data_IF_129755644443
#
_entry.id   IF_129755644443
#
_cell.length_a   1.000
_cell.length_b   1.000
_cell.length_c   1.000
_cell.angle_alpha   90.00
_cell.angle_beta   90.00
_cell.angle_gamma   90.00
#
_symmetry.space_group_name_H-M   'P 1'
#
loop_
_entity.id
_entity.type
_entity.pdbx_description
1 polymer ?
#
# COMPACT_ATOMS: atom_id res chain seq x y z
N UNK A 1 11.80 15.35 -10.46
CA UNK A 1 11.74 13.87 -9.16
C UNK A 1 10.48 13.70 -9.50
N UNK A 2 10.04 12.37 -10.06
CA UNK A 2 8.52 11.86 -10.01
C UNK A 2 8.09 11.83 -8.26
N UNK A 3 7.15 12.04 -8.03
CA UNK A 3 6.80 12.29 -6.45
C UNK A 3 6.65 11.27 -5.93
N UNK A 4 6.80 10.20 -6.65
CA UNK A 4 6.45 8.59 -5.71
C UNK A 4 8.28 7.78 -6.12
N UNK A 5 8.81 8.72 -6.56
CA UNK A 5 10.36 7.86 -6.44
C UNK A 5 10.98 7.98 -5.03
N UNK A 6 10.89 8.97 -4.20
CA UNK A 6 10.95 8.97 -2.98
C UNK A 6 10.88 7.05 -2.22
N UNK A 7 9.37 7.19 -1.87
CA UNK A 7 8.67 5.86 -1.63
C UNK A 7 9.34 4.58 -2.17
N UNK A 8 8.78 4.84 -3.88
CA UNK A 8 9.64 3.40 -4.45
C UNK A 8 10.84 3.11 -4.60
N UNK A 9 12.27 4.00 -4.14
CA UNK A 9 13.21 3.88 -4.42
C UNK A 9 13.39 3.31 -3.04
N UNK A 10 12.76 3.65 -1.78
CA UNK A 10 12.88 2.99 -0.68
C UNK A 10 12.47 1.49 -0.94
N UNK A 11 11.45 1.21 -1.05
CA UNK A 11 11.01 0.13 -1.07
C UNK A 11 12.17 -1.06 -1.86
N UNK A 12 12.52 -0.34 -3.17
CA UNK A 12 13.49 -0.92 -3.72
C UNK A 12 15.20 -1.19 -3.42
N UNK A 13 15.53 -0.29 -2.36
CA UNK A 13 16.73 -0.69 -1.39
C UNK A 13 16.34 -2.02 -0.55
N UNK A 14 15.02 -2.18 -0.35
CA UNK A 14 14.64 -3.26 0.61
C UNK A 14 14.53 -4.68 0.24
N UNK A 15 15.11 -4.57 -1.22
CA UNK A 15 14.32 -5.86 -2.32
C UNK A 15 15.41 -7.16 -1.00
N UNK A 16 15.02 -7.85 -1.79
CA UNK A 16 15.60 -9.12 -0.54
C UNK A 16 15.76 -9.55 0.95
N UNK A 17 14.95 -8.15 1.62
CA UNK A 17 15.51 -8.11 3.06
C UNK A 17 13.47 -8.51 3.21
N UNK A 18 13.84 -8.96 4.40
CA UNK A 18 12.48 -9.04 5.17
C UNK A 18 12.26 -7.71 6.09
N UNK A 19 11.07 -7.05 5.66
CA UNK A 19 10.61 -5.84 6.46
C UNK A 19 9.47 -5.79 7.67
N UNK A 20 9.61 -5.50 8.77
CA UNK A 20 8.93 -5.36 9.83
C UNK A 20 8.72 -6.43 10.50
N UNK A 21 7.17 -6.89 10.54
CA UNK A 21 6.63 -8.27 10.97
C UNK A 21 6.37 -9.46 10.09
N UNK A 22 7.57 -9.28 8.62
CA UNK A 22 7.28 -10.13 7.45
C UNK A 22 6.35 -10.39 6.87
N UNK A 23 4.72 -9.75 7.16
CA UNK A 23 3.32 -9.95 5.91
C UNK A 23 3.78 -8.93 4.86
N UNK A 24 2.79 -9.02 4.67
CA UNK A 24 2.33 -8.50 3.09
C UNK A 24 2.46 -7.00 3.31
N UNK A 25 1.76 -6.62 4.04
CA UNK A 25 1.15 -5.25 5.08
C UNK A 25 2.07 -4.27 5.48
N UNK A 26 3.31 -4.87 5.70
CA UNK A 26 4.51 -4.26 6.33
C UNK A 26 5.21 -3.50 5.14
N UNK A 27 5.11 -4.12 3.70
CA UNK A 27 5.24 -3.43 2.83
C UNK A 27 4.79 -1.79 2.71
N UNK A 28 3.03 -1.89 2.70
CA UNK A 28 2.62 -1.10 2.95
C UNK A 28 2.54 0.21 3.60
N UNK A 29 2.78 -0.64 4.94
CA UNK A 29 3.17 0.30 6.25
C UNK A 29 4.40 1.34 5.98
N UNK A 30 5.72 0.45 5.65
CA UNK A 30 6.36 1.44 5.34
C UNK A 30 6.37 2.17 4.16
N UNK A 31 5.93 1.87 3.32
CA UNK A 31 5.34 2.75 2.23
C UNK A 31 4.61 4.31 2.74
N UNK A 32 3.52 3.82 3.21
CA UNK A 32 2.69 4.82 3.54
C UNK A 32 3.36 5.75 4.60
N UNK A 33 4.38 5.50 5.40
CA UNK A 33 5.02 5.86 6.52
C UNK A 33 6.16 6.59 6.05
N UNK A 34 6.89 6.36 5.18
CA UNK A 34 8.00 7.35 3.97
C UNK A 34 7.43 8.48 3.18
N UNK A 35 5.69 8.19 2.60
CA UNK A 35 5.15 9.28 1.84
C UNK A 35 3.85 10.11 2.56
N UNK A 36 4.44 9.71 3.87
CA UNK A 36 3.85 11.15 4.95
C UNK A 36 2.21 10.64 5.16
N UNK A 37 1.72 9.33 4.73
CA UNK A 37 0.43 8.26 4.90
C UNK A 37 0.36 8.52 6.15
N UNK A 38 -1.17 7.77 6.54
CA UNK A 38 -0.92 7.30 8.01
C UNK A 38 0.02 6.02 8.42
N UNK A 39 0.18 6.50 9.71
CA UNK A 39 1.02 5.04 10.26
C UNK A 39 0.16 3.40 10.42
N UNK A 40 0.64 2.32 9.73
CA UNK A 40 -0.34 1.70 10.01
C UNK A 40 0.21 0.59 10.44
N UNK A 41 1.45 0.47 10.85
CA UNK A 41 2.21 -0.47 12.05
C UNK A 41 2.84 -1.81 11.20
N UNK A 42 3.04 -2.82 11.18
CA UNK A 42 3.26 -4.11 10.82
C UNK A 42 4.72 -4.30 10.84
N UNK A 43 4.96 -3.73 12.36
CA UNK A 43 5.80 -4.39 13.14
C UNK A 43 6.95 -3.23 12.06
N UNK A 44 7.12 -2.10 11.67
CA UNK A 44 8.03 -1.56 11.16
C UNK A 44 7.88 -0.56 11.75
N UNK A 45 9.33 0.39 11.25
CA UNK A 45 9.33 1.75 12.62
C UNK A 45 7.97 2.49 12.69
N UNK A 46 7.03 2.45 11.61
CA UNK A 46 5.42 3.62 11.91
C UNK A 46 4.96 2.87 12.57
N UNK A 47 4.61 3.15 13.93
CA UNK A 47 3.78 2.71 14.80
C UNK A 47 2.32 2.91 14.39
N UNK A 48 1.32 1.88 14.39
CA UNK A 48 -0.20 2.28 14.04
C UNK A 48 -0.90 3.12 14.87
N UNK A 49 -1.36 4.60 14.10
CA UNK A 49 -1.80 5.62 14.82
C UNK A 49 -3.43 5.29 14.05
N UNK A 50 -4.05 5.46 15.06
CA UNK A 50 -5.96 6.29 14.61
C UNK A 50 -5.98 5.53 13.52
N UNK A 51 -6.59 3.90 13.79
CA UNK A 51 -7.43 3.87 12.94
C UNK A 51 -8.96 3.81 12.52
N UNK A 52 -9.46 3.95 11.81
CA UNK A 52 -11.01 4.13 11.47
C UNK A 52 -12.29 3.02 12.44
N UNK A 53 -11.36 1.80 12.57
CA UNK A 53 -12.45 0.45 13.14
C UNK A 53 -11.31 -0.20 13.17
N UNK A 54 -10.73 -0.97 14.57
CA UNK A 54 -9.56 -1.83 15.27
C UNK A 54 -10.14 -3.15 14.82
N UNK A 55 -10.88 -3.37 13.91
CA UNK A 55 -11.35 -4.70 13.61
C UNK A 55 -10.69 -5.04 11.76
N UNK A 56 -11.07 -3.63 11.43
CA UNK A 56 -10.33 -3.89 9.75
C UNK A 56 -8.56 -3.82 9.54
N UNK A 57 -7.84 -3.41 10.75
CA UNK A 57 -6.41 -3.17 11.09
C UNK A 57 -5.94 -4.76 10.60
N UNK A 58 -6.73 -5.93 10.30
CA UNK A 58 -6.18 -7.27 10.05
C UNK A 58 -5.89 -7.56 9.42
N UNK A 59 -6.53 -7.21 8.39
CA UNK A 59 -6.82 -7.95 6.65
C UNK A 59 -5.92 -6.79 5.77
N UNK A 60 -5.24 -7.53 4.83
CA UNK A 60 -4.48 -6.80 3.84
C UNK A 60 -5.59 -5.93 2.94
N UNK A 61 -6.44 -6.87 2.45
CA UNK A 61 -8.30 -6.26 2.03
C UNK A 61 -8.57 -5.08 2.51
N UNK A 62 -8.53 -4.63 3.39
CA UNK A 62 -9.62 -3.66 4.21
C UNK A 62 -8.45 -2.58 4.46
N UNK A 63 -7.05 -2.40 4.40
CA UNK A 63 -6.19 -1.15 4.45
C UNK A 63 -7.16 0.04 3.81
N UNK A 64 -7.50 0.05 2.65
CA UNK A 64 -8.14 0.91 1.67
C UNK A 64 -9.12 1.71 2.61
N UNK A 65 -9.83 1.02 3.83
CA UNK A 65 -11.30 1.34 4.66
C UNK A 65 -10.70 1.28 6.04
N UNK A 66 -9.27 1.19 6.36
CA UNK A 66 -9.23 0.34 7.84
C UNK A 66 -8.37 1.94 8.41
N UNK A 67 -8.07 3.17 7.51
CA UNK A 67 -7.68 3.80 7.92
C UNK A 67 -8.21 5.40 7.39
N UNK A 68 -8.12 6.49 7.79
CA UNK A 68 -8.47 8.18 8.02
C UNK A 68 -7.56 8.53 6.26
N UNK A 69 -7.24 7.71 4.78
CA UNK A 69 -6.68 8.17 4.01
C UNK A 69 -6.54 9.62 3.49
N UNK A 70 -8.09 10.58 3.57
CA UNK A 70 -8.08 11.82 3.30
C UNK A 70 -7.48 12.77 4.16
N UNK A 71 -7.61 12.02 5.55
CA UNK A 71 -6.75 13.44 6.56
C UNK A 71 -5.32 13.50 5.98
N UNK A 72 -4.67 12.65 5.51
CA UNK A 72 -3.43 12.77 5.05
C UNK A 72 -3.48 13.52 3.33
N UNK A 73 -4.30 13.31 2.63
CA UNK A 73 -4.47 13.99 1.07
C UNK A 73 -4.66 12.46 0.59
N UNK A 74 -4.11 11.63 1.05
CA UNK A 74 -4.67 10.33 0.10
C UNK A 74 -6.14 10.17 -0.39
N UNK A 75 -5.78 9.51 -2.03
CA UNK A 75 -7.29 8.89 -2.28
C UNK A 75 -7.41 7.92 -2.17
N UNK A 76 -8.73 7.46 -2.18
CA UNK A 76 -9.02 5.78 -2.39
C UNK A 76 -10.01 5.45 -3.41
N UNK A 77 -9.93 4.56 -4.41
CA UNK A 77 -11.07 3.88 -5.24
C UNK A 77 -11.18 2.84 -5.05
N UNK A 78 -12.44 1.83 -4.82
CA UNK A 78 -13.21 0.50 -4.62
C UNK A 78 -13.11 -0.34 -5.58
N UNK A 79 -12.82 -1.18 -5.69
CA UNK A 79 -13.28 -2.05 -6.83
C UNK A 79 -12.77 -1.10 -8.30
N UNK A 80 -11.47 -0.92 -8.21
CA UNK A 80 -10.53 0.52 -9.53
C UNK A 80 -10.72 -0.98 -10.78
N UNK A 81 -10.92 0.05 -11.67
CA UNK A 81 -10.97 -0.40 -13.59
C UNK A 81 -9.33 -0.54 -13.51
N UNK A 82 -8.85 -1.03 -14.28
CA UNK A 82 -7.30 -1.11 -15.01
C UNK A 82 -6.96 0.33 -14.78
N UNK A 83 -7.63 1.24 -15.59
CA UNK A 83 -7.34 2.67 -15.79
C UNK A 83 -7.13 3.65 -14.45
N UNK A 84 -7.79 2.96 -13.76
CA UNK A 84 -7.76 4.04 -12.21
C UNK A 84 -6.47 3.59 -11.51
N UNK A 85 -5.13 2.68 -12.04
CA UNK A 85 -4.37 2.10 -11.05
C UNK A 85 -3.56 3.30 -11.67
N UNK A 86 -2.64 3.82 -10.46
CA UNK A 86 -1.30 4.86 -10.96
C UNK A 86 -0.05 3.95 -10.06
N UNK A 87 0.90 4.27 -10.91
CA UNK A 87 2.35 3.45 -10.02
C UNK A 87 2.42 4.70 -8.74
N UNK A 88 3.31 4.19 -8.05
CA UNK A 88 3.56 4.47 -6.72
C UNK A 88 2.12 4.46 -5.86
N UNK A 89 0.91 4.00 -6.13
CA UNK A 89 -0.43 3.58 -5.06
C UNK A 89 -0.18 2.41 -4.29
N UNK A 90 -0.24 2.13 -3.50
CA UNK A 90 -0.83 1.13 -2.57
C UNK A 90 -2.47 0.34 -2.94
N UNK A 91 -1.64 -1.08 -3.48
CA UNK A 91 -3.03 -2.13 -4.03
C UNK A 91 -2.97 -2.92 -3.11
N UNK A 92 -4.60 -3.20 -2.93
CA UNK A 92 -5.12 -3.98 -2.15
C UNK A 92 -5.96 -5.23 -2.83
N UNK A 93 -5.73 -6.24 -2.29
CA UNK A 93 -6.53 -7.39 -3.53
C UNK A 93 -7.67 -8.05 -2.45
N UNK A 94 -8.40 -8.17 -3.15
CA UNK A 94 -9.54 -9.57 -2.50
C UNK A 94 -8.97 -10.59 -1.98
N UNK A 95 -9.84 -10.99 -0.92
CA UNK A 95 -9.53 -11.90 -0.44
C UNK A 95 -9.71 -13.62 -1.25
N UNK A 96 -8.85 -14.62 -1.14
CA UNK A 96 -9.27 -16.04 -2.34
C UNK A 96 -8.96 -15.75 -3.68
N UNK A 97 -8.09 -14.72 -4.03
CA UNK A 97 -8.40 -14.60 -5.26
C UNK A 97 -6.81 -14.78 -6.05
N UNK A 98 -7.26 -15.37 -7.43
CA UNK A 98 -5.83 -15.36 -8.27
C UNK A 98 -5.13 -14.27 -8.67
N UNK A 99 -3.72 -13.74 -8.41
CA UNK A 99 -2.95 -12.58 -8.89
C UNK A 99 -1.75 -13.26 -9.60
N UNK A 100 -1.44 -14.57 -9.86
CA UNK A 100 -0.52 -14.96 -10.76
C UNK A 100 -0.92 -16.04 -11.03
N UNK A 101 -0.10 -17.02 -11.91
CA UNK A 101 -0.52 -18.32 -11.86
C UNK A 101 0.28 -19.26 -10.71
N UNK A 102 0.69 -18.92 -10.28
CA UNK A 102 1.31 -19.58 -8.89
C UNK A 102 1.08 -18.56 -7.15
N UNK A 103 0.09 -17.86 -7.44
CA UNK A 103 -0.33 -17.19 -6.43
C UNK A 103 -1.72 -16.50 -6.19
N UNK A 104 -2.11 -17.43 -5.35
CA UNK A 104 -3.66 -17.01 -4.81
C UNK A 104 -3.85 -16.59 -3.56
N UNK A 105 -4.22 -15.07 -3.16
CA UNK A 105 -4.50 -14.55 -2.11
C UNK A 105 -4.81 -15.16 -0.80
N UNK A 106 -4.44 -14.49 0.80
CA UNK A 106 -5.11 -15.43 2.01
C UNK A 106 -6.27 -15.40 1.72
N UNK A 107 -7.16 -16.27 1.71
CA UNK A 107 -8.46 -16.87 1.96
C UNK A 107 -9.20 -15.79 3.10
N UNK A 108 -8.69 -15.54 4.24
CA UNK A 108 -9.20 -14.59 5.30
C UNK A 108 -8.67 -12.68 5.22
N UNK A 109 -7.53 -13.19 4.72
CA UNK A 109 -6.84 -11.69 5.05
C UNK A 109 -6.56 -10.69 3.73
N UNK A 110 -6.64 -11.87 2.25
CA UNK A 110 -6.46 -11.38 1.31
C UNK A 110 -4.66 -10.96 1.16
N UNK A 111 -4.43 -10.15 0.66
CA UNK A 111 -2.91 -9.65 0.03
C UNK A 111 -2.72 -8.42 -0.48
N UNK A 112 -1.61 -7.14 -0.38
CA UNK A 112 -1.47 -5.96 -0.65
C UNK A 112 -0.22 -5.54 -1.29
N UNK A 113 0.09 -4.58 -2.12
CA UNK A 113 1.22 -4.17 -2.67
C UNK A 113 1.42 -3.11 -3.10
N UNK A 114 2.79 -2.53 -3.10
CA UNK A 114 3.16 -1.08 -4.10
C UNK A 114 3.07 -0.88 -5.72
N UNK A 115 2.20 -0.64 -6.18
CA UNK A 115 2.64 -0.74 -7.77
C UNK A 115 3.67 0.06 -8.32
N UNK A 116 4.89 -0.33 -8.62
CA UNK A 116 6.20 0.37 -9.27
C UNK A 116 5.80 0.38 -11.16
N UNK A 117 5.36 -0.13 -12.09
CA UNK A 117 5.32 0.18 -13.39
C UNK A 117 3.15 -0.24 -13.82
N UNK A 118 3.20 -0.17 -14.45
CA UNK A 118 2.51 -0.60 -15.43
C UNK A 118 2.31 -0.88 -16.93
N UNK A 119 2.05 -1.86 -17.30
CA UNK A 119 2.60 -2.41 -18.87
C UNK A 119 1.57 -3.83 -19.36
N UNK A 120 0.70 -3.23 -20.41
CA UNK A 120 -0.10 -4.31 -21.09
C UNK A 120 -0.59 -5.28 -20.47
N UNK A 121 -1.69 -4.38 -19.56
CA UNK A 121 -2.54 -4.91 -18.30
C UNK A 121 -2.24 -5.88 -17.17
N UNK A 122 -0.63 -5.39 -17.40
CA UNK A 122 0.08 -6.00 -15.82
C UNK A 122 -0.08 -5.06 -14.98
N UNK A 123 0.43 -5.53 -13.59
CA UNK A 123 0.80 -4.53 -12.67
C UNK A 123 1.84 -5.40 -12.36
N UNK A 124 3.07 -4.06 -12.06
CA UNK A 124 4.41 -4.47 -11.72
C UNK A 124 4.37 -4.24 -10.08
N UNK A 125 4.69 -5.18 -9.18
CA UNK A 125 4.69 -4.71 -7.79
C UNK A 125 6.03 -4.92 -7.27
N UNK A 126 5.76 -4.14 -5.72
CA UNK A 126 7.02 -4.48 -4.68
C UNK A 126 6.29 -4.79 -3.44
N UNK A 127 6.15 -6.10 -3.30
CA UNK A 127 5.53 -7.01 -2.10
C UNK A 127 6.48 -7.97 -1.27
N UNK A 128 5.50 -8.21 -0.28
CA UNK A 128 6.17 -9.32 0.82
C UNK A 128 4.94 -10.14 0.87
N UNK A 129 5.68 -11.28 1.41
CA UNK A 129 4.70 -12.93 1.21
C UNK A 129 4.15 -13.45 0.32
N UNK A 130 4.65 -12.93 -0.97
CA UNK A 130 4.25 -13.42 -2.06
C UNK A 130 5.08 -14.57 -2.18
N UNK A 131 5.22 -15.14 -3.42
CA UNK A 131 5.56 -16.95 -3.81
C UNK A 131 7.38 -16.83 -3.13
N UNK A 132 8.09 -15.79 -3.13
CA UNK A 132 9.38 -15.95 -2.27
C UNK A 132 9.36 -15.48 -1.11
N UNK A 133 8.04 -15.57 -0.29
CA UNK A 133 8.25 -15.44 1.27
C UNK A 133 8.17 -14.23 1.89
N UNK A 134 8.80 -14.12 2.87
CA UNK A 134 8.81 -13.14 3.96
C UNK A 134 10.15 -12.12 3.51
N UNK A 135 10.26 -12.34 2.07
CA UNK A 135 11.06 -10.79 1.74
C UNK A 135 10.55 -10.32 0.87
N UNK A 136 10.86 -8.20 0.74
CA UNK A 136 10.45 -7.77 -0.06
C UNK A 136 11.19 -8.32 -1.92
N UNK A 137 10.30 -8.26 -2.44
CA UNK A 137 10.26 -8.94 -4.16
C UNK A 137 9.76 -8.29 -5.12
N UNK A 138 10.06 -8.13 -6.47
CA UNK A 138 9.25 -7.14 -7.40
C UNK A 138 8.59 -8.64 -8.28
N UNK A 139 7.80 -8.83 -8.49
CA UNK A 139 6.07 -9.15 -9.24
C UNK A 139 6.06 -8.80 -10.14
N UNK A 140 5.15 -9.47 -11.21
CA UNK A 140 4.09 -9.06 -11.80
C UNK A 140 3.14 -9.43 -12.28
N UNK A 141 1.79 -8.95 -11.67
CA UNK A 141 0.81 -9.36 -11.68
C UNK A 141 -0.35 -9.05 -12.78
N UNK A 142 -1.07 -10.37 -12.77
CA UNK A 142 -2.12 -10.14 -14.04
C UNK A 142 -3.22 -9.42 -13.45
N UNK A 143 -3.98 -8.37 -13.81
CA UNK A 143 -5.56 -7.36 -13.69
C UNK A 143 -6.22 -8.43 -14.02
N UNK A 144 -7.18 -9.51 -13.28
CA UNK A 144 -8.09 -10.31 -13.49
C UNK A 144 -9.54 -9.45 -13.53
N UNK A 145 -9.97 -8.03 -13.16
CA UNK A 145 -10.96 -7.45 -13.59
C UNK A 145 -11.34 -6.81 -12.24
N UNK A 146 -11.99 -5.70 -11.67
CA UNK A 146 -12.47 -5.28 -10.73
C UNK A 146 -13.04 -5.83 -9.18
N UNK A 147 -12.87 -7.64 -9.53
CA UNK A 147 -13.12 -8.23 -8.68
C UNK A 147 -12.33 -8.59 -7.77
N UNK A 148 -11.32 -8.37 -7.91
CA UNK A 148 -9.96 -8.84 -7.80
C UNK A 148 -9.46 -7.95 -6.95
N UNK A 149 -9.32 -6.76 -6.59
CA UNK A 149 -8.73 -5.35 -6.14
C UNK A 149 -9.87 -4.73 -5.47
N UNK A 150 -9.47 -4.55 -4.16
CA UNK A 150 -10.86 -4.16 -3.47
C UNK A 150 -10.74 -2.85 -3.40
N UNK A 151 -9.23 -2.23 -3.53
CA UNK A 151 -8.87 -1.23 -3.33
C UNK A 151 -7.74 -0.37 -4.26
N UNK A 152 -7.20 0.81 -4.81
CA UNK A 152 -6.36 1.32 -4.98
C UNK A 152 -6.14 2.22 -4.18
N UNK A 153 -5.06 2.69 -3.43
CA UNK A 153 -4.75 4.11 -2.75
C UNK A 153 -3.83 5.07 -2.62
N UNK A 154 -4.18 6.01 -3.34
CA UNK A 154 -3.48 7.01 -4.13
C UNK A 154 -2.74 7.77 -3.38
N UNK A 155 -1.51 8.29 -3.31
CA UNK A 155 -0.55 9.35 -2.46
C UNK A 155 -0.74 10.63 -3.04
N UNK A 156 -0.59 12.02 -2.37
CA UNK A 156 -1.43 13.09 -3.01
C UNK A 156 0.26 13.92 -3.62
N UNK A 157 0.45 14.40 -4.31
CA UNK A 157 1.52 15.22 -4.85
C UNK A 157 2.53 15.98 -3.61
N UNK A 158 3.56 15.15 -3.46
CA UNK A 158 4.22 15.95 -2.49
C UNK A 158 5.63 16.65 -2.99
N UNK A 159 5.11 16.70 -4.38
CA UNK A 159 6.52 17.64 -5.03
C UNK A 159 6.81 19.61 -4.35
N UNK A 160 5.64 19.52 -3.19
CA UNK A 160 5.90 20.73 -2.89
C UNK A 160 7.36 20.46 -1.39
N UNK A 161 7.66 21.78 -1.21
CA UNK A 161 8.80 21.66 -0.14
C UNK A 161 8.03 20.37 1.34
N UNK A 162 8.71 19.81 1.84
CA UNK A 162 8.63 19.00 2.97
C UNK A 162 7.62 19.90 3.70
N UNK A 163 6.50 20.17 3.74
CA UNK A 163 6.22 20.84 5.28
C UNK A 163 6.87 19.94 6.11
N UNK A 164 7.14 20.38 7.10
CA UNK A 164 8.29 19.64 8.60
C UNK A 164 7.14 18.49 9.15
N UNK A 165 6.88 17.58 8.43
CA UNK A 165 5.58 16.48 8.67
C UNK A 165 6.61 15.70 9.70
N UNK A 166 6.85 15.65 10.81
CA UNK A 166 6.97 15.12 11.66
C UNK A 166 5.95 13.50 11.87
N UNK A 167 6.79 12.41 12.21
CA UNK A 167 5.45 11.29 12.24
C UNK A 167 4.17 11.75 13.10
N UNK A 168 3.04 10.52 12.59
CA UNK A 168 1.45 10.84 13.33
C UNK A 168 0.96 11.66 13.55
N UNK A 169 0.80 12.55 13.02
CA UNK A 169 -0.33 14.46 13.43
C UNK A 169 -1.31 14.56 11.89
N UNK A 170 -2.38 14.11 12.34
CA UNK A 170 -3.49 14.18 11.58
C UNK A 170 -2.96 15.98 11.67
N UNK A 171 -3.90 16.65 10.02
CA UNK A 171 -3.67 17.98 10.15
C UNK A 171 -4.31 18.52 11.52
N UNK A 172 -3.67 20.01 12.31
CA UNK A 172 -4.09 20.74 13.13
C UNK A 172 -5.53 21.37 12.29
N UNK A 173 -6.58 21.02 13.61
CA UNK A 173 -7.72 22.07 13.43
C UNK A 173 -7.58 23.65 13.24
N UNK A 174 -7.69 24.13 12.30
CA UNK A 174 -7.23 25.18 12.14
C UNK A 174 -9.43 25.82 12.49
N UNK A 175 -9.48 25.75 13.09
CA UNK A 175 -11.14 26.12 13.22
C UNK A 175 -11.14 27.29 13.73
N UNK A 176 -10.93 28.50 12.98
CA UNK A 176 -11.48 29.91 13.59
C UNK A 176 -12.70 30.12 14.23
#
# INVERSE_FOLDING_TARGET
MVIYDKGLNHLKSKLNQGIGNYQCYAVAAEYSGVMCGPDLGGGTYFDQLDPVDEELIYSATDIGIAYKWSEYGWSVIKNPIYEDLEVGSILCFERNVKISDDFTTHEEYGHCAVIRGLDNDMIQTYEQKGELGEIVADYDRYFYGTETIASVIIPPDFSGEPTDFVHGQAPIEERM
#
